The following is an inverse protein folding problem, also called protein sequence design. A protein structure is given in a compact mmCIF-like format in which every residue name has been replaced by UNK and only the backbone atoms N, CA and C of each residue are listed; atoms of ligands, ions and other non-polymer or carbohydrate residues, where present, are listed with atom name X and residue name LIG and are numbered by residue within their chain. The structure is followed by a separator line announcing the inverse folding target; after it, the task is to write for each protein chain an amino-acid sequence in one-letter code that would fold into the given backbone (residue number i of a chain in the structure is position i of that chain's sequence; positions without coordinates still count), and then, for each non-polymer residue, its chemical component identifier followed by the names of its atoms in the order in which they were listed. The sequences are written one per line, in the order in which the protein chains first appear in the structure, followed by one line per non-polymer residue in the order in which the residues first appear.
data_IF_215877687696
#
_entry.id   IF_215877687696
#
_cell.length_a   1.000
_cell.length_b   1.000
_cell.length_c   1.000
_cell.angle_alpha   90.00
_cell.angle_beta   90.00
_cell.angle_gamma   90.00
#
_symmetry.space_group_name_H-M   'P 1'
#
loop_
_entity.id
_entity.type
_entity.pdbx_description
1 polymer ?
#
# COMPACT_ATOMS: atom_id res chain seq x y z
N UNK A 1 -6.96 -6.20 -5.64
CA UNK A 1 -7.43 -6.30 -4.46
C UNK A 1 -6.15 -7.18 -4.05
N UNK A 2 -5.95 -7.24 -2.57
CA UNK A 2 -4.42 -7.49 -1.87
C UNK A 2 -5.02 -7.82 -0.11
N UNK A 3 -4.33 -9.15 0.14
CA UNK A 3 -5.12 -9.27 1.46
C UNK A 3 -2.94 -9.25 2.42
N UNK A 4 -3.07 -8.27 3.23
CA UNK A 4 -2.06 -7.85 3.96
C UNK A 4 -2.08 -8.42 5.42
N UNK A 5 -1.88 -10.03 5.89
CA UNK A 5 -2.14 -11.06 6.98
C UNK A 5 -0.76 -10.67 7.73
N UNK A 6 0.05 -9.78 7.68
CA UNK A 6 1.48 -9.34 8.37
C UNK A 6 1.55 -8.76 8.96
N UNK A 7 0.21 -7.59 9.51
CA UNK A 7 0.21 -6.59 10.41
C UNK A 7 1.79 -6.48 11.06
N UNK A 8 2.97 -5.93 10.78
CA UNK A 8 4.17 -5.32 12.00
C UNK A 8 3.80 -4.94 13.32
N UNK A 9 4.56 -4.54 14.41
CA UNK A 9 4.29 -3.77 15.27
C UNK A 9 4.56 -2.09 14.92
N UNK A 10 5.15 -1.70 13.77
CA UNK A 10 5.26 -0.73 13.45
C UNK A 10 4.07 -0.47 12.21
N UNK A 11 4.13 0.95 12.03
CA UNK A 11 3.33 1.66 11.15
C UNK A 11 3.84 1.21 9.81
N UNK A 12 2.83 0.75 8.96
CA UNK A 12 3.72 0.32 7.87
C UNK A 12 3.16 1.26 6.79
N UNK A 13 3.41 1.21 5.54
CA UNK A 13 3.10 2.08 4.09
C UNK A 13 3.25 0.94 3.45
N UNK A 14 2.13 0.35 2.86
CA UNK A 14 2.54 -0.33 1.29
C UNK A 14 2.15 0.12 0.22
N UNK A 15 2.94 -0.01 -0.86
CA UNK A 15 3.19 1.05 -2.09
C UNK A 15 2.12 -0.18 -2.31
N UNK A 16 0.96 0.55 -3.22
CA UNK A 16 -0.11 0.17 -4.09
C UNK A 16 -0.48 0.63 -5.20
N UNK A 17 -1.05 0.21 -6.29
CA UNK A 17 -1.49 0.69 -7.13
C UNK A 17 -3.11 0.45 -7.46
N UNK A 18 -3.62 1.73 -8.01
CA UNK A 18 -5.20 1.44 -8.59
C UNK A 18 -5.01 0.47 -9.75
N UNK A 19 -6.06 -0.69 -9.39
CA UNK A 19 -6.43 -1.85 -10.12
C UNK A 19 -7.27 -1.07 -11.14
N UNK A 20 -7.46 -1.57 -12.61
CA UNK A 20 -9.02 -1.59 -13.33
C UNK A 20 -10.32 -1.44 -12.86
N UNK A 21 -10.36 -2.64 -11.78
CA UNK A 21 -11.63 -2.81 -11.38
C UNK A 21 -11.83 -1.71 -10.04
N UNK A 22 -11.37 -0.35 -9.79
CA UNK A 22 -11.58 0.31 -8.72
C UNK A 22 -10.75 0.06 -7.59
N UNK A 23 -10.34 -1.03 -7.39
CA UNK A 23 -9.73 -1.67 -5.95
C UNK A 23 -7.78 -1.26 -6.07
N UNK A 24 -7.37 -1.83 -4.77
CA UNK A 24 -5.87 -1.69 -4.79
C UNK A 24 -4.90 -2.79 -5.48
N UNK A 25 -4.20 -2.97 -6.00
CA UNK A 25 -3.17 -4.03 -5.91
C UNK A 25 -1.42 -3.31 -5.55
N UNK A 26 -1.32 -4.63 -4.34
CA UNK A 26 -0.25 -4.42 -3.43
C UNK A 26 0.96 -4.80 -4.68
N UNK A 27 2.08 -4.09 -4.58
CA UNK A 27 3.30 -4.00 -5.19
C UNK A 27 4.36 -5.43 -4.26
N UNK A 28 4.25 -6.41 -5.16
CA UNK A 28 4.77 -7.84 -4.43
C UNK A 28 6.08 -7.69 -3.30
N UNK A 29 6.98 -6.71 -3.67
CA UNK A 29 8.02 -6.23 -2.59
C UNK A 29 8.26 -4.86 -2.15
N UNK A 30 8.00 -4.96 -0.94
CA UNK A 30 7.65 -3.88 -0.46
C UNK A 30 9.33 -3.60 0.52
N UNK A 31 10.62 -3.64 0.12
CA UNK A 31 11.23 -3.69 0.66
C UNK A 31 11.65 -2.17 -0.13
N UNK A 32 12.11 -1.33 0.82
CA UNK A 32 12.13 0.76 0.70
C UNK A 32 13.52 0.86 -0.30
N UNK A 33 14.44 -0.58 -0.22
CA UNK A 33 15.57 -0.17 -1.29
C UNK A 33 15.24 -0.44 -3.40
N UNK A 34 13.76 -0.84 -3.15
CA UNK A 34 13.30 -1.23 -4.34
C UNK A 34 12.71 0.17 -5.08
N UNK A 35 13.82 1.28 -5.26
CA UNK A 35 13.43 2.43 -6.26
C UNK A 35 12.55 2.29 -7.63
N UNK A 36 12.71 0.75 -8.17
CA UNK A 36 11.24 0.48 -9.48
C UNK A 36 9.63 0.35 -8.03
N UNK A 37 9.66 0.66 -7.16
CA UNK A 37 8.28 0.12 -6.31
C UNK A 37 7.83 1.32 -6.23
N UNK A 38 8.49 2.29 -6.67
CA UNK A 38 7.83 4.26 -6.20
C UNK A 38 7.30 4.76 -7.48
N UNK A 39 7.82 3.86 -8.73
CA UNK A 39 7.66 4.68 -10.11
C UNK A 39 6.23 3.42 -10.73
N UNK A 40 6.27 2.38 -9.83
CA UNK A 40 5.62 1.48 -10.44
C UNK A 40 3.50 1.80 -9.52
N UNK A 41 4.12 1.92 -8.22
CA UNK A 41 2.75 2.34 -7.65
C UNK A 41 2.38 4.07 -7.93
N UNK A 42 0.74 3.94 -7.43
CA UNK A 42 0.24 5.01 -7.71
C UNK A 42 0.09 6.20 -6.09
N UNK A 43 0.46 5.25 -4.91
CA UNK A 43 0.64 5.59 -3.43
C UNK A 43 0.45 4.75 -2.36
N UNK A 44 0.24 4.80 -1.57
CA UNK A 44 0.92 4.29 -0.35
C UNK A 44 -0.64 4.06 0.05
N UNK A 45 -0.70 2.69 0.73
CA UNK A 45 -1.99 2.48 1.98
C UNK A 45 -0.91 2.79 3.78
N UNK A 46 -1.41 3.72 4.22
CA UNK A 46 -1.37 3.79 5.68
C UNK A 46 -2.00 2.26 6.58
N UNK A 47 -1.36 1.79 7.18
CA UNK A 47 -1.36 0.52 8.08
C UNK A 47 -1.35 0.28 9.22
N UNK A 48 -2.06 0.66 10.50
CA UNK A 48 -1.28 0.84 11.68
C UNK A 48 -1.41 -0.36 12.24
N UNK A 49 -0.14 -0.39 13.23
CA UNK A 49 0.32 -1.34 13.51
C UNK A 49 -0.70 -2.63 14.44
N UNK A 50 -0.30 -3.98 14.12
CA UNK A 50 -1.48 -4.74 14.20
C UNK A 50 -2.57 -4.86 13.63
N UNK A 51 -2.58 -4.23 12.61
CA UNK A 51 -4.02 -4.18 12.05
C UNK A 51 -3.85 -5.32 10.53
N UNK A 52 -4.23 -6.08 10.45
CA UNK A 52 -4.35 -7.05 9.33
C UNK A 52 -5.28 -6.27 8.16
N UNK A 53 -5.04 -6.57 6.88
CA UNK A 53 -5.86 -6.13 5.98
C UNK A 53 -6.92 -7.18 5.14
N UNK A 54 -7.22 -7.14 4.54
CA UNK A 54 -8.04 -8.18 3.83
C UNK A 54 -8.82 -7.53 2.79
N UNK A 55 -8.50 -8.32 1.29
CA UNK A 55 -9.19 -7.81 0.02
C UNK A 55 -10.72 -7.32 0.81
N UNK A 56 -11.21 -6.27 0.32
CA UNK A 56 -12.90 -5.73 0.41
C UNK A 56 -12.84 -5.14 1.63
N UNK A 57 -11.58 -5.06 2.58
CA UNK A 57 -11.64 -3.98 3.77
C UNK A 57 -11.32 -2.04 3.05
N UNK A 58 -11.62 -1.24 3.96
CA UNK A 58 -11.65 -0.05 3.79
C UNK A 58 -10.04 0.47 3.90
N UNK A 59 -9.27 0.67 3.45
CA UNK A 59 -7.99 1.40 3.60
C UNK A 59 -7.51 2.75 3.34
N UNK A 60 -6.71 3.37 4.47
CA UNK A 60 -6.26 4.77 4.40
C UNK A 60 -5.23 4.50 3.10
N UNK A 61 -5.80 5.18 1.67
CA UNK A 61 -4.70 5.47 0.47
C UNK A 61 -4.38 6.95 0.05
N UNK A 62 -2.84 7.32 0.20
CA UNK A 62 -2.02 8.12 0.14
C UNK A 62 -1.80 8.28 -1.26
N UNK A 63 -1.93 8.92 -2.07
CA UNK A 63 -1.60 9.16 -3.36
C UNK A 63 0.06 10.11 -3.27
N UNK A 64 0.72 9.66 -4.04
CA UNK A 64 1.97 10.01 -4.11
C UNK A 64 1.81 11.66 -4.47
N UNK A 65 0.95 11.89 -5.29
CA UNK A 65 0.67 13.59 -5.72
C UNK A 65 0.55 14.19 -4.72
N UNK A 66 0.23 13.96 -3.34
CA UNK A 66 0.26 14.37 -2.38
C UNK A 66 1.40 14.27 -1.04
N UNK A 67 2.45 13.78 -1.71
CA UNK A 67 3.73 14.06 -1.14
C UNK A 67 5.01 15.21 -1.53
N UNK A 68 4.35 15.15 -2.92
CA UNK A 68 5.18 16.35 -4.04
C UNK A 68 4.93 17.52 -3.91
N UNK A 69 4.07 18.25 -2.53
CA UNK A 69 3.65 19.51 -2.64
C UNK A 69 4.56 20.64 -2.00
#
# INVERSE_FOLDING_TARGET
DFDWLKADRRNEFLRVKINANGGLDLFPNQSSGVLTSASWGDGLVDCPPNQPIKAGDLVKYIPFNALLG
#
